data_IF_227777018705
#
_entry.id   IF_227777018705
#
_cell.length_a   1.000
_cell.length_b   1.000
_cell.length_c   1.000
_cell.angle_alpha   90.00
_cell.angle_beta   90.00
_cell.angle_gamma   90.00
#
_symmetry.space_group_name_H-M   'P 1'
#
loop_
_entity.id
_entity.type
_entity.pdbx_description
1 polymer ?
#
# COMPACT_ATOMS: atom_id res chain seq x y z
N UNK A 1 20.41 -17.36 -5.86
CA UNK A 1 19.06 -17.59 -6.20
C UNK A 1 17.93 -16.72 -5.39
N UNK A 2 17.38 -15.83 -5.91
CA UNK A 2 16.15 -15.04 -5.13
C UNK A 2 15.42 -15.52 -5.60
N UNK A 3 13.84 -15.16 -4.94
CA UNK A 3 12.18 -15.84 -5.09
C UNK A 3 12.12 -14.45 -5.91
N UNK A 4 11.21 -14.55 -6.82
CA UNK A 4 10.34 -13.87 -8.11
C UNK A 4 9.07 -14.37 -7.45
N UNK A 5 8.67 -12.80 -8.00
CA UNK A 5 7.30 -12.32 -7.17
C UNK A 5 6.07 -12.01 -8.43
N UNK A 6 5.21 -13.01 -8.27
CA UNK A 6 3.58 -12.23 -9.38
C UNK A 6 2.56 -11.72 -8.29
N UNK A 7 2.06 -10.71 -9.31
CA UNK A 7 0.78 -9.86 -8.54
C UNK A 7 -0.68 -10.97 -8.17
N UNK A 8 -1.38 -11.00 -7.36
CA UNK A 8 -2.68 -11.27 -6.73
C UNK A 8 -3.52 -10.73 -7.42
N UNK A 9 -3.63 -9.75 -8.02
CA UNK A 9 -4.93 -9.45 -8.58
C UNK A 9 -4.53 -9.41 -10.13
N UNK A 10 -6.17 -9.31 -10.78
CA UNK A 10 -5.40 -9.50 -11.99
C UNK A 10 -5.31 -8.16 -12.85
N UNK A 11 -4.97 -7.17 -12.26
CA UNK A 11 -4.64 -6.06 -12.47
C UNK A 11 -3.08 -5.86 -12.90
N UNK A 12 -2.20 -5.94 -13.67
CA UNK A 12 -0.89 -6.33 -13.90
C UNK A 12 -0.38 -4.68 -14.16
N UNK A 13 -0.63 -3.63 -13.95
CA UNK A 13 -0.38 -2.54 -13.67
C UNK A 13 0.37 -1.95 -12.91
N UNK A 14 0.96 -0.91 -12.64
CA UNK A 14 1.82 -0.31 -11.52
C UNK A 14 1.09 1.01 -10.99
N UNK A 15 -0.49 1.00 -10.70
CA UNK A 15 -1.24 2.26 -10.32
C UNK A 15 -1.24 2.49 -8.94
N UNK A 16 -2.38 4.09 -8.49
CA UNK A 16 -1.91 3.91 -7.07
C UNK A 16 -2.46 2.68 -6.24
N UNK A 17 -3.56 2.56 -6.67
CA UNK A 17 -4.68 1.72 -6.13
C UNK A 17 -3.59 0.01 -6.23
N UNK A 18 -2.79 -0.19 -7.14
CA UNK A 18 -2.32 -1.63 -7.04
C UNK A 18 -0.59 -1.34 -6.47
N UNK A 19 -0.69 -1.03 -5.63
CA UNK A 19 1.06 -0.74 -4.64
C UNK A 19 0.93 -1.86 -4.05
N UNK A 20 1.95 -2.82 -3.90
CA UNK A 20 2.53 -3.95 -2.58
C UNK A 20 3.44 -3.86 -2.33
N UNK A 21 3.10 -4.57 -1.27
CA UNK A 21 4.41 -4.49 0.46
C UNK A 21 5.13 -6.17 -0.18
N UNK A 22 6.50 -6.54 0.26
CA UNK A 22 6.91 -7.40 -0.06
C UNK A 22 7.26 -8.53 1.34
N UNK A 23 6.48 -9.07 1.84
CA UNK A 23 6.43 -9.36 3.88
C UNK A 23 6.84 -11.04 3.24
N UNK A 24 7.41 -11.44 4.21
CA UNK A 24 7.75 -12.73 4.40
C UNK A 24 6.93 -13.16 5.24
N UNK A 25 6.21 -14.14 4.95
CA UNK A 25 4.62 -15.16 5.21
C UNK A 25 4.87 -16.16 6.70
N UNK A 26 4.41 -16.56 7.33
CA UNK A 26 5.00 -17.50 8.33
C UNK A 26 5.11 -18.76 7.82
N UNK A 27 4.53 -19.52 6.60
CA UNK A 27 5.93 -20.35 5.80
C UNK A 27 6.69 -19.88 5.18
N UNK A 28 7.04 -18.88 5.59
CA UNK A 28 9.03 -19.09 4.75
C UNK A 28 8.98 -18.25 3.15
N UNK A 29 8.07 -18.44 2.62
CA UNK A 29 7.81 -17.53 1.40
C UNK A 29 7.38 -16.11 1.05
N UNK A 30 8.40 -15.43 0.45
CA UNK A 30 8.09 -13.98 -0.08
C UNK A 30 6.79 -13.91 -0.51
N UNK A 31 5.86 -12.72 -0.51
CA UNK A 31 4.66 -12.26 -1.53
C UNK A 31 4.46 -10.73 -1.33
N UNK A 32 3.58 -10.56 -2.58
CA UNK A 32 3.28 -8.95 -2.63
C UNK A 32 1.65 -9.10 -1.58
N UNK A 33 1.90 -8.35 -0.72
CA UNK A 33 0.20 -7.83 -0.06
C UNK A 33 -0.33 -6.60 -0.32
N UNK A 34 -1.41 -6.28 -1.03
CA UNK A 34 -1.41 -5.14 -1.55
C UNK A 34 -1.83 -3.94 -0.47
N UNK A 35 -1.41 -3.07 -0.63
CA UNK A 35 -1.31 -1.88 -0.14
C UNK A 35 -2.72 -1.12 0.01
N UNK A 36 -3.45 -0.24 0.56
CA UNK A 36 -4.46 0.46 0.35
C UNK A 36 -3.41 1.94 0.41
N UNK A 37 -4.55 2.98 -0.37
CA UNK A 37 -4.13 4.40 -0.72
C UNK A 37 -4.15 5.04 0.38
N UNK A 38 -3.08 5.48 0.54
CA UNK A 38 -3.14 6.63 2.00
C UNK A 38 -4.06 7.56 1.61
N UNK A 39 -4.66 7.77 2.93
CA UNK A 39 -5.86 8.84 2.74
C UNK A 39 -5.09 10.01 3.47
N UNK A 40 -5.74 11.15 2.86
CA UNK A 40 -5.21 12.61 3.37
C UNK A 40 -5.95 12.56 4.74
N UNK A 41 -5.62 13.49 6.22
CA UNK A 41 -5.84 13.00 7.32
C UNK A 41 -6.60 14.81 7.21
N UNK A 42 -7.67 14.80 8.12
CA UNK A 42 -8.31 15.68 8.43
C UNK A 42 -8.04 17.05 8.09
N UNK A 43 -8.45 18.14 7.68
CA UNK A 43 -8.23 19.67 7.32
C UNK A 43 -8.76 20.61 7.86
N UNK A 44 -8.54 21.86 8.57
CA UNK A 44 -9.29 23.02 8.99
C UNK A 44 -9.45 23.54 7.68
N UNK A 45 -11.59 23.21 7.88
CA UNK A 45 -11.96 23.94 6.43
C UNK A 45 -11.46 25.37 6.10
N UNK A 46 -10.97 26.44 7.14
CA UNK A 46 -10.87 27.83 6.86
C UNK A 46 -9.15 28.32 6.59
N UNK A 47 -8.55 27.19 7.36
CA UNK A 47 -7.10 27.24 6.88
C UNK A 47 -6.27 26.34 6.39
N UNK A 48 -7.00 24.99 5.82
CA UNK A 48 -6.18 24.01 5.22
C UNK A 48 -5.22 23.78 5.49
N UNK A 49 -4.93 23.79 6.85
CA UNK A 49 -4.16 22.87 7.48
C UNK A 49 -4.35 21.81 8.56
N UNK A 50 -3.48 20.91 8.47
CA UNK A 50 -3.57 19.84 9.09
C UNK A 50 -4.04 19.82 10.83
N UNK A 51 -5.20 19.11 10.79
CA UNK A 51 -6.01 19.04 12.14
C UNK A 51 -4.54 17.61 12.97
N UNK A 52 -3.52 18.45 13.94
CA UNK A 52 -2.72 18.11 14.48
C UNK A 52 -3.53 16.54 15.82
N UNK A 53 -2.97 15.36 16.14
CA UNK A 53 -4.51 14.52 16.99
C UNK A 53 -5.20 14.16 16.65
N UNK A 54 -5.75 14.06 15.05
CA UNK A 54 -6.75 13.65 14.70
C UNK A 54 -6.44 12.72 12.92
#
# INVERSE_FOLDING_TARGET
MVQRLNYRLCHSYTTRFNQHRIIKTPGGKLVYQPTKNRASGPKCPITSNRIQGV
#
